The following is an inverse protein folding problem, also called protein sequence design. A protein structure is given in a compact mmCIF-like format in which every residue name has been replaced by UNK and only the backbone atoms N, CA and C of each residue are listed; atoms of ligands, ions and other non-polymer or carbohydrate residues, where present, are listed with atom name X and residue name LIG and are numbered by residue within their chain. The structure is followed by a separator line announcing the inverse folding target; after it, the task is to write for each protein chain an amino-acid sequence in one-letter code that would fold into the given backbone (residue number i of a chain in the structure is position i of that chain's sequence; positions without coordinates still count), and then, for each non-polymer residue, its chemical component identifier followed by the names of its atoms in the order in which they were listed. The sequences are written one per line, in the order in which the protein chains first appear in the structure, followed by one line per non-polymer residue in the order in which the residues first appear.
data_IF_831854081544
#
_entry.id   IF_831854081544
#
_cell.length_a   1.000
_cell.length_b   1.000
_cell.length_c   1.000
_cell.angle_alpha   90.00
_cell.angle_beta   90.00
_cell.angle_gamma   90.00
#
_symmetry.space_group_name_H-M   'P 1'
#
loop_
_entity.id
_entity.type
_entity.pdbx_description
1 polymer ?
#
# COMPACT_ATOMS: atom_id res chain seq x y z
N UNK A 1 0.44 24.13 3.69
CA UNK A 1 2.17 24.24 4.41
C UNK A 1 2.46 23.33 5.96
N UNK A 2 1.68 23.17 6.79
CA UNK A 2 2.44 23.23 8.31
C UNK A 2 1.33 21.61 8.11
N UNK A 3 0.44 21.09 7.36
CA UNK A 3 -0.13 19.50 7.37
C UNK A 3 1.19 18.51 6.51
N UNK A 4 1.53 19.19 5.60
CA UNK A 4 2.60 18.77 4.99
C UNK A 4 3.69 18.10 5.41
N UNK A 5 4.36 18.99 6.56
CA UNK A 5 5.52 18.73 7.61
C UNK A 5 5.36 17.92 8.35
N UNK A 6 4.40 17.72 8.57
CA UNK A 6 4.12 16.43 9.76
C UNK A 6 3.68 15.48 9.20
N UNK A 7 2.91 14.75 7.62
CA UNK A 7 2.94 14.19 6.92
C UNK A 7 4.80 13.54 6.58
N UNK A 8 5.44 14.06 6.16
CA UNK A 8 6.65 14.10 5.73
C UNK A 8 7.57 13.23 6.72
N UNK A 9 7.62 13.55 7.85
CA UNK A 9 8.12 12.91 9.01
C UNK A 9 7.18 11.39 9.57
N UNK A 10 5.95 11.74 9.71
CA UNK A 10 5.24 10.91 9.65
C UNK A 10 5.48 9.25 8.62
N UNK A 11 5.00 9.70 7.30
CA UNK A 11 4.53 8.96 6.06
C UNK A 11 5.73 9.28 5.57
N UNK A 12 7.19 9.58 5.43
CA UNK A 12 8.21 9.65 4.48
C UNK A 12 8.78 8.83 3.05
N UNK A 13 8.04 7.41 3.47
CA UNK A 13 8.14 6.86 1.74
C UNK A 13 6.83 6.99 1.07
N UNK A 14 5.42 7.06 1.41
CA UNK A 14 4.36 7.70 0.98
C UNK A 14 4.84 8.93 0.02
N UNK A 15 5.38 9.81 1.10
CA UNK A 15 5.29 11.10 0.14
C UNK A 15 6.49 10.80 -0.83
N UNK A 16 7.68 10.40 -0.62
CA UNK A 16 8.79 9.70 -1.75
C UNK A 16 7.99 8.85 -2.78
N UNK A 17 7.52 8.02 -2.66
CA UNK A 17 6.14 7.29 -3.85
C UNK A 17 5.37 8.11 -4.70
N UNK A 18 4.66 8.82 -3.95
CA UNK A 18 3.88 10.28 -4.22
C UNK A 18 4.71 11.22 -5.27
N UNK A 19 6.07 11.78 -5.16
CA UNK A 19 7.04 12.79 -5.27
C UNK A 19 7.34 11.76 -6.37
N UNK A 20 7.85 10.86 -6.86
CA UNK A 20 8.90 9.72 -7.71
C UNK A 20 7.57 9.80 -8.68
N UNK A 21 6.41 9.28 -8.32
CA UNK A 21 5.05 9.09 -9.05
C UNK A 21 4.93 10.28 -9.91
N UNK A 22 4.65 11.51 -9.55
CA UNK A 22 4.42 13.21 -9.89
C UNK A 22 5.64 13.48 -11.17
N UNK A 23 6.80 13.24 -10.63
CA UNK A 23 8.22 13.14 -11.63
C UNK A 23 8.19 12.28 -12.35
N UNK A 24 7.93 11.12 -12.52
CA UNK A 24 8.02 9.99 -13.46
C UNK A 24 7.34 10.79 -14.64
N UNK A 25 6.01 10.82 -14.18
CA UNK A 25 4.75 11.37 -15.19
C UNK A 25 5.51 13.06 -16.09
N UNK A 26 5.94 13.74 -15.12
CA UNK A 26 6.35 15.00 -16.40
C UNK A 26 8.01 14.69 -17.16
N UNK A 27 8.68 13.06 -16.30
CA UNK A 27 9.89 12.91 -16.99
C UNK A 27 9.18 12.46 -18.24
N UNK A 28 8.70 11.18 -18.01
CA UNK A 28 8.22 10.43 -18.97
C UNK A 28 7.75 11.24 -20.54
N UNK A 29 6.78 12.74 -20.43
CA UNK A 29 6.19 13.58 -20.70
C UNK A 29 6.94 14.34 -21.75
N UNK A 30 8.29 14.69 -20.83
CA UNK A 30 9.46 15.45 -21.78
C UNK A 30 10.01 15.02 -22.81
N UNK A 31 10.23 13.52 -22.00
CA UNK A 31 11.32 12.47 -22.89
C UNK A 31 10.57 11.68 -24.38
N UNK A 32 9.54 11.72 -24.41
CA UNK A 32 8.57 11.48 -25.16
C UNK A 32 9.08 11.04 -26.78
N UNK A 33 10.00 12.02 -27.20
CA UNK A 33 10.52 12.40 -28.35
C UNK A 33 11.74 11.14 -28.77
N UNK A 34 12.42 11.00 -27.60
CA UNK A 34 13.57 9.78 -27.68
C UNK A 34 13.53 8.67 -27.66
N UNK A 35 12.42 7.80 -28.86
CA UNK A 35 12.01 6.26 -28.39
C UNK A 35 12.87 5.58 -27.73
N UNK A 36 14.26 5.22 -27.43
CA UNK A 36 15.05 4.58 -27.03
C UNK A 36 14.67 5.18 -25.08
N UNK A 37 15.30 5.97 -25.29
CA UNK A 37 15.68 6.72 -23.75
C UNK A 37 13.90 6.52 -23.25
N UNK A 38 12.82 6.75 -23.86
CA UNK A 38 11.76 6.60 -23.13
C UNK A 38 11.14 5.58 -22.77
N UNK A 39 11.39 4.07 -23.56
CA UNK A 39 11.31 2.92 -23.50
C UNK A 39 12.32 2.76 -21.93
N UNK A 40 13.49 2.78 -21.68
CA UNK A 40 14.48 2.83 -20.60
C UNK A 40 13.68 3.37 -19.69
N UNK A 41 13.27 4.33 -19.49
CA UNK A 41 13.17 5.18 -18.82
C UNK A 41 11.42 4.77 -18.00
N UNK A 42 10.70 4.28 -19.04
CA UNK A 42 9.69 3.98 -18.55
C UNK A 42 9.81 3.12 -17.57
N UNK A 43 10.25 1.69 -18.18
CA UNK A 43 10.40 0.54 -17.23
C UNK A 43 11.24 0.74 -15.93
N UNK A 44 12.35 1.73 -15.68
CA UNK A 44 13.20 2.09 -14.54
C UNK A 44 11.78 2.53 -13.92
N UNK A 45 10.84 3.92 -13.62
CA UNK A 45 10.38 4.35 -13.32
C UNK A 45 9.19 3.15 -12.75
N UNK A 46 8.32 2.74 -13.59
CA UNK A 46 7.66 1.40 -13.50
C UNK A 46 8.06 0.50 -11.99
N UNK A 47 9.56 0.09 -12.24
CA UNK A 47 9.84 -0.99 -11.50
C UNK A 47 10.27 -0.09 -10.18
N UNK A 48 10.59 1.45 -10.22
CA UNK A 48 10.50 1.93 -8.74
C UNK A 48 9.35 2.74 -8.40
N UNK A 49 8.31 2.54 -9.24
CA UNK A 49 7.15 2.83 -8.88
C UNK A 49 6.62 1.48 -7.58
N UNK A 50 6.88 0.19 -8.68
CA UNK A 50 6.49 -1.41 -7.54
C UNK A 50 7.11 -1.16 -6.59
N UNK A 51 8.53 -1.00 -6.23
CA UNK A 51 9.55 -1.37 -5.10
C UNK A 51 8.65 0.09 -3.83
N UNK A 52 8.51 1.25 -4.44
CA UNK A 52 8.39 2.45 -3.42
C UNK A 52 6.91 1.42 -2.70
N UNK A 53 5.69 0.81 -4.16
CA UNK A 53 4.58 0.65 -3.51
C UNK A 53 5.04 -0.62 -2.43
N UNK A 54 5.72 -1.23 -2.53
CA UNK A 54 6.14 -2.18 -1.08
C UNK A 54 6.42 -1.28 0.00
N UNK A 55 7.05 -0.39 -0.30
CA UNK A 55 7.79 0.08 0.78
C UNK A 55 6.64 1.12 1.54
N UNK A 56 5.69 1.29 0.90
CA UNK A 56 4.82 2.02 1.28
C UNK A 56 3.42 1.29 2.06
N UNK A 57 3.31 0.18 1.43
CA UNK A 57 2.37 -1.41 2.20
C UNK A 57 3.39 -1.05 3.92
N UNK A 58 4.61 -1.57 3.67
CA UNK A 58 5.06 -1.89 4.96
C UNK A 58 5.15 -0.76 5.78
N UNK A 59 5.28 0.90 5.64
CA UNK A 59 5.07 2.18 6.17
C UNK A 59 4.02 2.16 7.14
N UNK A 60 3.12 1.37 5.86
CA UNK A 60 1.47 1.77 6.78
C UNK A 60 1.29 0.60 7.48
N UNK A 61 1.73 -0.65 7.48
CA UNK A 61 2.23 -1.90 8.48
C UNK A 61 2.47 -1.17 9.46
N UNK A 62 3.91 -0.58 9.68
CA UNK A 62 4.71 -0.46 10.51
C UNK A 62 4.34 0.92 11.56
N UNK A 63 3.48 1.33 10.83
CA UNK A 63 3.12 2.89 11.84
C UNK A 63 1.16 2.15 12.07
N UNK A 64 1.08 0.99 11.46
CA UNK A 64 -0.78 0.99 12.27
C UNK A 64 -0.22 0.09 13.37
N UNK A 65 0.82 -0.91 13.19
CA UNK A 65 1.29 -1.60 14.76
C UNK A 65 1.80 -1.29 15.72
N UNK A 66 2.12 -0.04 15.55
CA UNK A 66 3.63 0.86 16.36
C UNK A 66 2.92 0.86 17.97
N UNK A 67 1.90 0.84 18.25
CA UNK A 67 0.76 1.29 19.77
C UNK A 67 1.21 0.10 20.53
N UNK A 68 1.46 -1.35 19.97
CA UNK A 68 1.56 -2.61 20.42
C UNK A 68 2.79 -3.80 20.06
N UNK A 69 4.08 -3.42 20.92
CA UNK A 69 4.66 -4.00 20.58
C UNK A 69 4.61 -5.53 20.78
N UNK A 70 4.06 -6.06 21.59
CA UNK A 70 3.98 -7.47 21.36
C UNK A 70 2.84 -8.35 19.94
N UNK A 71 1.86 -7.35 19.85
CA UNK A 71 1.51 -7.80 18.55
C UNK A 71 2.15 -7.35 17.35
N UNK A 72 2.97 -6.15 17.21
CA UNK A 72 4.42 -6.00 16.29
C UNK A 72 4.99 -7.05 15.85
N UNK A 73 5.23 -7.80 16.96
CA UNK A 73 6.60 -8.80 16.68
C UNK A 73 5.70 -9.57 16.15
N UNK A 74 4.35 -10.35 16.55
CA UNK A 74 3.70 -11.94 15.68
C UNK A 74 3.17 -11.13 14.40
N UNK A 75 2.54 -9.93 13.86
CA UNK A 75 1.93 -9.42 12.61
C UNK A 75 3.06 -9.73 12.02
N UNK A 76 4.70 -8.82 12.28
CA UNK A 76 5.60 -8.44 11.34
C UNK A 76 5.83 -10.40 10.89
N UNK A 77 6.13 -10.93 11.57
CA UNK A 77 6.38 -12.51 11.31
C UNK A 77 5.36 -12.97 10.24
N UNK A 78 4.33 -12.60 10.77
CA UNK A 78 2.68 -13.09 9.58
C UNK A 78 3.25 -12.01 8.31
N UNK A 79 3.63 -10.94 8.62
CA UNK A 79 3.55 -10.28 7.02
C UNK A 79 4.55 -11.06 6.59
N UNK A 80 5.83 -10.90 6.89
CA UNK A 80 7.09 -11.29 6.17
C UNK A 80 6.48 -12.82 5.79
N UNK A 81 6.44 -13.91 6.08
CA UNK A 81 5.70 -15.63 5.75
C UNK A 81 4.54 -15.14 4.81
N UNK A 82 3.75 -14.09 5.01
CA UNK A 82 2.82 -13.89 3.83
C UNK A 82 3.63 -13.54 2.31
N UNK A 83 4.15 -12.27 2.71
CA UNK A 83 5.32 -11.75 1.39
C UNK A 83 6.11 -12.52 0.91
N UNK A 84 6.66 -13.49 1.90
CA UNK A 84 7.65 -14.67 1.22
C UNK A 84 6.65 -15.94 0.84
N UNK A 85 5.11 -16.48 0.96
CA UNK A 85 4.62 -16.84 0.10
C UNK A 85 4.07 -16.47 -1.42
N UNK A 86 3.70 -15.79 -1.21
CA UNK A 86 3.43 -14.38 -2.22
C UNK A 86 4.37 -14.17 -3.41
N UNK A 87 5.92 -14.37 -2.80
CA UNK A 87 6.80 -14.05 -3.72
C UNK A 87 7.13 -15.09 -4.01
N UNK A 88 6.89 -16.35 -3.84
CA UNK A 88 7.55 -17.73 -3.92
C UNK A 88 6.57 -18.20 -5.14
N UNK A 89 4.75 -17.92 -4.63
CA UNK A 89 3.49 -17.92 -6.01
C UNK A 89 3.75 -16.96 -6.99
N UNK A 90 4.25 -16.40 -6.93
CA UNK A 90 4.70 -14.84 -8.20
C UNK A 90 6.18 -15.19 -8.63
N UNK A 91 6.80 -15.83 -8.01
CA UNK A 91 8.21 -16.79 -8.77
C UNK A 91 7.67 -18.11 -9.73
N UNK A 92 6.61 -18.83 -9.23
CA UNK A 92 6.26 -20.17 -9.46
C UNK A 92 5.53 -20.01 -11.08
N UNK A 93 5.02 -18.69 -10.66
CA UNK A 93 3.76 -17.85 -12.39
C UNK A 93 4.84 -17.66 -12.96
N UNK A 94 5.90 -16.63 -12.59
CA UNK A 94 6.60 -16.07 -13.90
C UNK A 94 7.48 -17.33 -14.53
N UNK A 95 7.90 -18.00 -13.33
CA UNK A 95 8.58 -19.46 -14.51
C UNK A 95 7.85 -20.51 -15.01
N UNK A 96 6.30 -20.62 -15.26
CA UNK A 96 5.22 -21.03 -16.16
C UNK A 96 5.29 -19.96 -17.48
N UNK A 97 5.20 -18.90 -17.08
CA UNK A 97 4.88 -18.04 -18.34
C UNK A 97 6.01 -17.50 -18.73
N UNK A 98 7.31 -17.94 -18.39
CA UNK A 98 8.72 -17.59 -18.92
C UNK A 98 8.26 -17.64 -19.85
N UNK A 99 8.94 -16.17 -20.92
CA UNK A 99 8.72 -16.30 -22.66
C UNK A 99 9.80 -16.46 -23.08
N UNK A 100 10.11 -17.65 -23.01
CA UNK A 100 11.29 -18.99 -23.67
C UNK A 100 10.65 -18.33 -25.02
N UNK A 101 9.22 -18.32 -25.97
CA UNK A 101 8.94 -18.36 -26.81
C UNK A 101 8.92 -16.71 -27.12
N UNK A 102 9.67 -16.60 -28.30
CA UNK A 102 10.25 -15.63 -29.17
C UNK A 102 8.99 -14.27 -29.16
N UNK A 103 7.87 -13.76 -28.29
CA UNK A 103 7.40 -12.49 -27.94
C UNK A 103 8.24 -11.78 -27.21
N UNK A 104 9.55 -11.52 -26.95
CA UNK A 104 10.22 -10.61 -26.66
C UNK A 104 10.04 -10.35 -25.22
N UNK A 105 10.97 -9.49 -24.70
CA UNK A 105 11.17 -8.89 -23.23
C UNK A 105 10.23 -7.89 -23.07
N UNK A 106 9.26 -7.26 -23.68
CA UNK A 106 7.74 -6.85 -23.52
C UNK A 106 6.85 -7.72 -22.82
N UNK A 107 6.22 -8.83 -23.00
CA UNK A 107 5.74 -9.76 -22.74
C UNK A 107 6.42 -10.71 -20.47
N UNK A 108 7.29 -10.62 -21.15
CA UNK A 108 8.16 -10.82 -19.81
C UNK A 108 7.84 -9.83 -18.82
N UNK A 109 8.31 -8.56 -19.01
CA UNK A 109 7.79 -7.27 -18.11
C UNK A 109 6.43 -7.21 -17.68
N UNK A 110 5.07 -7.68 -18.49
CA UNK A 110 3.94 -7.16 -18.12
C UNK A 110 3.66 -8.56 -17.35
N UNK A 111 4.18 -9.98 -17.31
CA UNK A 111 4.09 -10.50 -16.38
C UNK A 111 4.38 -10.37 -15.07
N UNK A 112 5.77 -9.74 -14.77
CA UNK A 112 6.27 -9.26 -13.85
C UNK A 112 5.49 -8.19 -13.17
N UNK A 113 5.03 -7.05 -13.83
CA UNK A 113 4.44 -6.33 -13.59
C UNK A 113 2.79 -6.70 -12.57
N UNK A 114 2.03 -7.66 -13.17
CA UNK A 114 1.08 -8.54 -12.97
C UNK A 114 0.88 -9.33 -11.64
N UNK A 115 2.45 -9.56 -11.60
CA UNK A 115 2.58 -10.57 -10.22
C UNK A 115 2.76 -9.63 -9.71
N UNK A 116 3.74 -8.30 -9.37
CA UNK A 116 3.68 -7.46 -8.73
C UNK A 116 2.75 -6.65 -7.84
N UNK A 117 1.76 -6.69 -8.49
CA UNK A 117 0.57 -5.83 -8.22
C UNK A 117 -0.65 -6.85 -7.81
N UNK A 118 -0.28 -8.42 -7.85
CA UNK A 118 -1.03 -9.23 -7.07
C UNK A 118 -0.76 -9.27 -5.70
N UNK A 119 0.66 -9.40 -6.19
CA UNK A 119 1.58 -9.02 -4.17
C UNK A 119 1.27 -8.17 -3.60
N UNK A 120 1.44 -7.00 -4.20
CA UNK A 120 0.70 -5.75 -3.74
C UNK A 120 -0.81 -5.74 -3.14
N UNK A 121 -1.45 -6.55 -3.61
CA UNK A 121 -3.15 -6.25 -3.52
C UNK A 121 -3.04 -7.12 -2.22
N UNK A 122 -2.49 -8.52 -2.26
CA UNK A 122 -2.12 -9.35 -1.57
C UNK A 122 -1.89 -8.94 0.16
N UNK A 123 -0.99 -8.17 -0.02
CA UNK A 123 -0.20 -7.78 0.75
C UNK A 123 -1.25 -6.45 1.91
N UNK A 124 -1.79 -5.83 1.00
CA UNK A 124 -2.64 -4.93 1.22
C UNK A 124 -3.66 -5.67 2.23
N UNK A 125 -4.48 -6.61 1.60
CA UNK A 125 -5.77 -7.72 1.72
C UNK A 125 -4.79 -7.95 3.14
N UNK A 126 -3.78 -8.30 3.47
CA UNK A 126 -3.23 -9.33 4.78
C UNK A 126 -3.40 -7.89 5.75
N UNK A 127 -2.65 -7.33 5.37
CA UNK A 127 -2.62 -5.86 6.38
C UNK A 127 -4.34 -5.79 6.96
N UNK A 128 -5.63 -5.08 6.10
CA UNK A 128 -6.79 -5.09 6.06
C UNK A 128 -7.44 -6.56 7.36
N UNK A 129 -6.97 -7.70 7.25
CA UNK A 129 -7.51 -9.02 7.56
C UNK A 129 -7.00 -8.86 9.35
N UNK A 130 -5.37 -8.77 9.54
CA UNK A 130 -4.97 -8.83 10.48
C UNK A 130 -5.48 -7.40 11.32
N UNK A 131 -5.49 -6.17 11.06
CA UNK A 131 -5.99 -4.84 11.26
C UNK A 131 -7.52 -4.96 12.23
N UNK A 132 -7.94 -6.01 11.26
CA UNK A 132 -9.59 -6.55 11.68
C UNK A 132 -9.35 -7.44 12.80
N UNK A 133 -8.54 -8.34 12.94
CA UNK A 133 -8.70 -9.99 13.55
C UNK A 133 -7.96 -9.10 14.92
N UNK A 134 -7.51 -8.26 15.14
CA UNK A 134 -7.10 -7.73 16.25
C UNK A 134 -7.71 -6.53 16.38
N UNK A 135 -8.78 -6.08 16.22
CA UNK A 135 -9.47 -4.67 16.53
C UNK A 135 -8.42 -3.51 16.51
N UNK A 136 -7.90 -2.82 15.57
CA UNK A 136 -6.92 -2.09 15.76
C UNK A 136 -7.91 -1.23 15.32
N UNK A 137 -7.60 -0.08 15.92
CA UNK A 137 -8.20 1.01 15.71
C UNK A 137 -7.40 1.92 14.41
N UNK A 138 -8.00 2.26 13.28
CA UNK A 138 -7.28 3.37 11.94
C UNK A 138 -7.16 4.43 12.86
N UNK A 139 -6.13 4.69 12.80
CA UNK A 139 -5.59 6.13 12.57
C UNK A 139 -6.36 6.91 10.96
N UNK A 140 -7.06 7.63 11.21
CA UNK A 140 -7.59 8.87 9.73
C UNK A 140 -6.76 8.42 8.19
N UNK A 141 -5.27 8.92 8.93
CA UNK A 141 -4.29 9.22 7.88
C UNK A 141 -3.83 7.51 7.38
N UNK A 142 -3.48 6.86 8.17
CA UNK A 142 -3.09 5.60 7.92
C UNK A 142 -4.03 4.90 7.21
N UNK A 143 -5.43 4.86 7.30
CA UNK A 143 -6.41 4.30 6.36
C UNK A 143 -7.05 4.83 5.26
N UNK A 144 -6.44 6.77 5.23
CA UNK A 144 -6.52 7.26 3.62
C UNK A 144 -5.27 6.51 3.04
N UNK A 145 -4.35 6.51 3.45
CA UNK A 145 -3.14 6.04 2.90
C UNK A 145 -3.31 4.95 2.38
N UNK A 146 -3.91 3.61 3.05
CA UNK A 146 -4.28 2.56 2.78
C UNK A 146 -5.29 2.20 1.72
N UNK A 147 -6.54 2.78 1.37
CA UNK A 147 -7.33 2.77 0.79
C UNK A 147 -7.33 3.27 -0.53
N UNK A 148 -6.48 4.37 -0.73
CA UNK A 148 -6.14 5.03 -1.57
C UNK A 148 -5.05 4.16 -2.39
N UNK A 149 -4.04 3.95 -1.93
CA UNK A 149 -2.69 2.86 -2.09
C UNK A 149 -3.66 1.46 -2.54
N UNK A 150 -4.97 1.14 -2.13
CA UNK A 150 -5.85 0.19 -2.35
C UNK A 150 -6.39 0.14 -3.79
N UNK A 151 -7.34 1.12 -4.18
CA UNK A 151 -7.56 1.41 -5.04
C UNK A 151 -7.12 1.82 -5.85
N UNK A 152 -5.84 2.70 -5.90
CA UNK A 152 -4.60 2.71 -7.09
C UNK A 152 -4.46 1.29 -7.82
N UNK A 153 -3.82 0.31 -6.97
CA UNK A 153 -3.14 -1.07 -6.96
C UNK A 153 -4.01 -1.94 -7.67
N UNK A 154 -5.37 -1.84 -7.19
CA UNK A 154 -6.44 -2.20 -7.66
C UNK A 154 -6.89 -2.47 -9.19
N UNK A 155 -6.83 -0.77 -9.67
CA UNK A 155 -7.06 -0.03 -10.88
C UNK A 155 -5.85 -0.47 -11.65
N UNK A 156 -4.27 -0.89 -11.40
CA UNK A 156 -3.42 -0.97 -12.24
C UNK A 156 -3.70 -2.58 -12.25
N UNK A 157 -3.67 -3.33 -11.81
CA UNK A 157 -3.86 -4.83 -11.60
C UNK A 157 -4.88 -5.17 -12.51
N UNK A 158 -6.33 -4.53 -12.86
CA UNK A 158 -7.36 -4.64 -13.71
C UNK A 158 -6.72 -4.27 -14.94
N UNK A 159 -6.05 -3.14 -15.42
CA UNK A 159 -5.33 -2.44 -16.53
C UNK A 159 -4.20 -3.34 -16.99
N UNK A 160 -3.24 -3.82 -16.25
CA UNK A 160 -2.66 -4.95 -16.69
C UNK A 160 -3.27 -6.25 -16.88
N UNK A 161 -4.05 -6.55 -16.69
CA UNK A 161 -4.86 -8.12 -16.84
C UNK A 161 -5.37 -7.72 -18.26
N UNK A 162 -6.13 -6.84 -18.39
CA UNK A 162 -6.76 -6.44 -19.07
C UNK A 162 -6.05 -6.57 -20.64
N UNK A 163 -5.06 -5.73 -20.88
CA UNK A 163 -3.98 -5.58 -21.78
C UNK A 163 -3.34 -6.71 -22.21
N UNK A 164 -3.16 -7.47 -21.46
CA UNK A 164 -2.82 -8.73 -21.52
C UNK A 164 -3.26 -9.59 -22.46
N UNK A 165 -4.72 -9.30 -22.02
CA UNK A 165 -5.79 -10.58 -22.69
C UNK A 165 -6.38 -9.97 -24.01
N UNK A 166 -6.24 -7.89 -24.34
CA UNK A 166 -7.02 -7.23 -25.83
C UNK A 166 -5.57 -6.90 -26.09
N UNK A 167 -4.41 -6.37 -25.72
CA UNK A 167 -3.34 -6.62 -26.28
C UNK A 167 -3.98 -4.74 -26.92
N UNK A 168 -2.83 -4.05 -27.81
CA UNK A 168 -3.21 -3.09 -28.18
C UNK A 168 -4.34 -2.07 -28.72
N UNK A 169 -5.31 -3.59 -28.99
CA UNK A 169 -7.14 -2.80 -28.71
C UNK A 169 -7.76 -1.85 -27.88
N UNK A 170 -7.26 -2.27 -26.24
CA UNK A 170 -7.92 -1.14 -25.33
C UNK A 170 -6.99 -0.28 -25.09
N UNK A 171 -5.83 0.26 -25.27
CA UNK A 171 -4.50 0.36 -24.66
C UNK A 171 -5.11 2.31 -24.14
N UNK A 172 -5.45 2.63 -25.38
CA UNK A 172 -6.40 4.12 -25.00
C UNK A 172 -7.45 4.27 -24.03
N UNK A 173 -8.05 3.00 -23.83
CA UNK A 173 -9.21 3.23 -22.65
C UNK A 173 -8.96 2.79 -21.64
N UNK A 174 -7.54 2.00 -21.09
CA UNK A 174 -7.06 1.54 -20.11
C UNK A 174 -5.95 2.73 -19.56
N UNK A 175 -5.29 3.48 -20.51
CA UNK A 175 -4.79 4.75 -20.13
C UNK A 175 -5.88 5.98 -19.26
N UNK A 176 -6.77 6.09 -19.70
CA UNK A 176 -7.80 7.21 -19.14
C UNK A 176 -8.24 6.06 -17.89
N UNK A 177 -8.47 4.88 -17.64
CA UNK A 177 -8.65 4.20 -16.30
C UNK A 177 -7.30 4.26 -15.35
N UNK A 178 -6.59 3.79 -15.66
CA UNK A 178 -5.14 4.65 -14.87
C UNK A 178 -5.35 6.02 -14.85
N UNK A 179 -5.42 6.60 -15.46
CA UNK A 179 -5.35 8.44 -15.13
C UNK A 179 -6.74 8.00 -13.84
N UNK A 180 -7.75 8.03 -14.32
CA UNK A 180 -9.22 8.19 -13.31
C UNK A 180 -8.64 7.49 -12.10
N UNK A 181 -7.87 6.76 -12.66
CA UNK A 181 -7.49 5.41 -10.98
C UNK A 181 -6.49 6.76 -9.89
N UNK A 182 -5.36 6.21 -10.57
CA UNK A 182 -4.37 7.88 -9.84
C UNK A 182 -5.31 8.76 -9.15
N UNK A 183 -5.93 9.51 -10.16
CA UNK A 183 -6.99 11.16 -9.81
C UNK A 183 -7.58 10.71 -8.38
N UNK A 184 -8.15 10.00 -8.59
CA UNK A 184 -9.09 9.28 -7.37
C UNK A 184 -8.65 8.45 -5.91
N UNK A 185 -7.40 8.06 -6.35
CA UNK A 185 -6.58 7.69 -5.44
C UNK A 185 -5.79 9.37 -4.77
N UNK A 186 -5.66 10.06 -5.33
CA UNK A 186 -4.90 11.00 -5.29
C UNK A 186 -5.98 12.39 -4.32
N UNK A 187 -7.37 12.18 -4.83
CA UNK A 187 -8.10 12.68 -4.02
C UNK A 187 -8.67 12.29 -2.85
N UNK A 188 -8.70 10.99 -2.49
CA UNK A 188 -8.94 10.34 -1.24
C UNK A 188 -7.68 10.74 -0.17
N UNK A 189 -6.06 11.00 -0.78
CA UNK A 189 -5.14 11.03 -0.23
C UNK A 189 -4.95 12.21 0.43
N UNK A 190 -5.70 13.56 -0.54
CA UNK A 190 -5.87 15.11 0.03
C UNK A 190 -6.90 14.58 0.43
N UNK A 191 -8.16 14.39 0.71
CA UNK A 191 -8.83 14.68 1.64
C UNK A 191 -8.71 13.94 3.20
N UNK A 192 -8.57 13.17 3.60
CA UNK A 192 -7.71 12.16 4.48
C UNK A 192 -6.32 12.85 4.94
N UNK A 193 -5.62 13.38 4.54
CA UNK A 193 -4.08 13.86 4.79
C UNK A 193 -4.81 15.68 5.03
N UNK A 194 -5.79 16.22 5.04
CA UNK A 194 -6.15 17.59 4.48
C UNK A 194 -7.36 17.64 5.84
N UNK A 195 -7.91 16.41 6.09
CA UNK A 195 -9.17 16.12 7.32
C UNK A 195 -8.20 16.62 8.72
N UNK A 196 -8.97 17.47 9.53
CA UNK A 196 -8.69 17.32 11.27
C UNK A 196 -8.71 16.36 11.56
N UNK A 197 -7.39 15.81 12.21
CA UNK A 197 -7.55 14.65 13.19
C UNK A 197 -8.41 14.40 14.48
N UNK A 198 -9.34 13.77 14.54
CA UNK A 198 -10.79 13.90 14.99
C UNK A 198 -9.67 13.07 16.17
N UNK A 199 -10.08 14.41 17.10
CA UNK A 199 -9.42 13.94 18.64
C UNK A 199 -10.06 12.53 19.22
N UNK A 200 -8.75 11.60 19.22
CA UNK A 200 -9.62 10.28 20.17
C UNK A 200 -10.50 10.82 21.35
N UNK A 201 -11.64 10.03 21.12
CA UNK A 201 -12.47 10.34 22.73
C UNK A 201 -11.84 9.99 23.91
N UNK A 202 -12.05 10.83 24.68
CA UNK A 202 -11.17 10.52 25.68
C UNK A 202 -11.57 9.00 25.87
N UNK A 203 -10.47 8.41 26.48
CA UNK A 203 -11.08 7.42 27.05
C UNK A 203 -11.56 7.57 28.39
N UNK A 204 -12.85 7.46 28.66
CA UNK A 204 -13.63 7.49 29.95
C UNK A 204 -13.01 6.69 30.77
N UNK A 205 -11.91 7.26 31.84
CA UNK A 205 -11.26 6.28 32.47
C UNK A 205 -12.42 6.08 33.53
N UNK A 206 -12.85 4.56 34.13
CA UNK A 206 -13.52 3.97 34.88
C UNK A 206 -13.80 5.28 36.14
N UNK A 207 -14.80 5.74 36.48
CA UNK A 207 -14.80 6.63 37.31
C UNK A 207 -13.75 6.06 38.75
N UNK A 208 -13.03 6.82 39.63
CA UNK A 208 -12.26 6.51 40.98
C UNK A 208 -13.16 5.50 41.08
N UNK A 209 -14.93 5.69 41.96
CA UNK A 209 -15.20 4.71 42.34
C UNK A 209 -15.38 3.16 42.04
N UNK A 210 -15.05 3.37 40.76
CA UNK A 210 -14.61 1.32 39.91
C UNK A 210 -13.33 0.85 39.81
N UNK A 211 -12.09 2.04 40.19
CA UNK A 211 -11.13 1.46 40.34
C UNK A 211 -11.10 1.29 41.98
N UNK A 212 -11.56 1.82 42.84
CA UNK A 212 -11.52 1.54 44.15
C UNK A 212 -12.01 0.35 44.35
N UNK A 213 -13.27 0.02 43.72
CA UNK A 213 -13.89 -1.66 44.09
C UNK A 213 -13.28 -2.42 43.45
N UNK A 214 -12.37 -2.20 42.20
CA UNK A 214 -11.61 -3.01 41.73
C UNK A 214 -10.41 -3.92 42.88
N UNK A 215 -9.92 -2.44 43.13
CA UNK A 215 -8.58 -2.80 44.07
C UNK A 215 -8.89 -3.14 45.41
N UNK A 216 -9.93 -3.19 45.74
CA UNK A 216 -10.47 -3.88 47.10
C UNK A 216 -10.65 -5.00 47.08
N UNK A 217 -11.46 -5.30 45.87
CA UNK A 217 -11.28 -6.97 45.20
C UNK A 217 -9.98 -7.78 45.16
N UNK A 218 -9.64 -7.31 44.21
CA UNK A 218 -7.91 -7.48 44.06
C UNK A 218 -7.02 -7.76 45.47
N UNK A 219 -7.23 -6.75 46.65
CA UNK A 219 -7.07 -6.83 47.94
C UNK A 219 -7.69 -8.00 48.88
N UNK A 220 -9.07 -8.13 48.90
CA UNK A 220 -9.05 -9.42 49.19
C UNK A 220 -9.02 -10.80 49.00
N UNK A 221 -8.76 -10.61 47.59
CA UNK A 221 -8.43 -11.86 46.93
C UNK A 221 -6.55 -12.13 47.11
N UNK A 222 -5.87 -11.63 47.73
CA UNK A 222 -4.68 -11.53 48.31
C UNK A 222 -4.38 -12.25 49.31
N UNK A 223 -5.75 -11.68 50.23
CA UNK A 223 -5.64 -12.10 51.77
C UNK A 223 -6.01 -13.23 52.33
N UNK A 224 -6.65 -13.92 51.34
CA UNK A 224 -7.44 -15.35 51.45
C UNK A 224 -5.86 -16.63 50.82
#
# INVERSE_FOLDING_TARGET
MLLCRKAWKTFPLFVSYFTVGLASSVFIYAFRQHKAFYFYSYWLMEALGVALGFAVVYEVFSNLFSAHIALRRLATVVFKCVLALLLCIGLIVLIKHSPLDARGVASAVVVVEEVARIIEVGMLMCLFVLSSAFGLHWRQQIFGIAVGLGIFIAVELIAVTVWGMTGKAAHDALNVVRVLGFNTSLLIWIGYLLAPERAASPVELPEQSQLEQWNQAVMELIRQ
#
